data_IF_788743658474
#
_entry.id   IF_788743658474
#
_cell.length_a   1.000
_cell.length_b   1.000
_cell.length_c   1.000
_cell.angle_alpha   90.00
_cell.angle_beta   90.00
_cell.angle_gamma   90.00
#
_symmetry.space_group_name_H-M   'P 1'
#
loop_
_entity.id
_entity.type
_entity.pdbx_description
1 polymer ?
#
# COMPACT_ATOMS: atom_id res chain seq x y z
N UNK A 1 -17.50 9.34 -6.66
CA UNK A 1 -16.35 9.13 -6.30
C UNK A 1 -15.39 9.86 -6.65
N UNK A 2 -15.69 11.09 -5.84
CA UNK A 2 -14.74 12.02 -5.61
C UNK A 2 -15.24 13.09 -4.77
N UNK A 3 -16.56 12.73 -4.00
CA UNK A 3 -17.58 13.79 -3.55
C UNK A 3 -17.24 14.15 -2.28
N UNK A 4 -15.97 13.97 -1.60
CA UNK A 4 -15.48 15.14 -1.20
C UNK A 4 -14.78 16.02 -1.06
N UNK A 5 -13.94 16.01 -2.73
CA UNK A 5 -13.17 16.94 -2.92
C UNK A 5 -12.04 17.37 -2.07
N UNK A 6 -11.43 15.69 -1.47
CA UNK A 6 -9.91 15.96 -0.82
C UNK A 6 -9.13 15.25 -1.53
N UNK A 7 -7.98 15.81 -1.68
CA UNK A 7 -6.72 15.44 -2.40
C UNK A 7 -6.40 14.21 -2.14
N UNK A 8 -6.18 13.40 -2.50
CA UNK A 8 -5.35 12.09 -2.31
C UNK A 8 -3.99 11.37 -3.08
N UNK A 9 -3.54 12.42 -3.63
CA UNK A 9 -2.41 12.00 -4.74
C UNK A 9 -1.16 12.12 -3.60
N UNK A 10 -0.19 11.11 -3.45
CA UNK A 10 0.97 11.38 -2.86
C UNK A 10 0.84 10.31 -1.03
N UNK A 11 -0.81 10.42 -0.84
CA UNK A 11 -0.93 10.28 0.21
C UNK A 11 -0.45 8.50 0.61
N UNK A 12 -0.04 8.47 1.97
CA UNK A 12 0.40 6.89 2.47
C UNK A 12 -0.95 5.98 2.82
N UNK A 13 -1.06 5.33 2.51
CA UNK A 13 -1.97 4.25 2.84
C UNK A 13 -1.17 2.69 3.98
N UNK A 14 -1.68 3.53 5.42
CA UNK A 14 -0.83 1.98 5.94
C UNK A 14 -2.00 1.01 5.86
N UNK A 15 -1.60 -0.05 5.42
CA UNK A 15 -2.53 -1.71 5.49
C UNK A 15 -2.25 -2.76 5.88
N UNK A 16 -2.66 -3.80 6.93
CA UNK A 16 -2.40 -4.98 6.62
C UNK A 16 -1.80 -6.04 5.48
N UNK A 17 -0.93 -6.52 6.12
CA UNK A 17 -0.81 -7.83 4.79
C UNK A 17 -1.78 -8.34 4.05
N UNK A 18 -3.24 -8.86 4.51
CA UNK A 18 -4.28 -8.94 4.15
C UNK A 18 -5.02 -8.50 2.97
N UNK A 19 -4.35 -6.88 2.93
CA UNK A 19 -4.58 -6.38 1.66
C UNK A 19 -3.54 -6.46 0.51
N UNK A 20 -2.81 -7.02 0.77
CA UNK A 20 -1.70 -7.20 -0.36
C UNK A 20 -2.01 -8.34 -1.36
N UNK A 21 -3.00 -7.38 -2.00
CA UNK A 21 -3.05 -8.07 -3.34
C UNK A 21 -2.89 -7.57 -4.43
N UNK A 22 -2.63 -7.77 -5.84
CA UNK A 22 -2.08 -7.27 -6.89
C UNK A 22 -3.39 -5.98 -7.31
N UNK A 23 -4.42 -6.87 -7.43
CA UNK A 23 -5.66 -5.87 -7.76
C UNK A 23 -5.86 -4.81 -6.87
N UNK A 24 -5.66 -4.67 -5.93
CA UNK A 24 -5.82 -3.68 -4.91
C UNK A 24 -4.32 -2.52 -5.04
N UNK A 25 -3.00 -2.88 -4.91
CA UNK A 25 -1.69 -2.62 -5.08
C UNK A 25 -2.17 -1.45 -7.16
N UNK A 26 -2.33 -2.64 -7.64
CA UNK A 26 -3.14 -1.44 -9.02
C UNK A 26 -4.14 -0.50 -9.04
N UNK A 27 -5.01 -0.25 -7.87
CA UNK A 27 -5.76 0.77 -7.54
C UNK A 27 -4.68 1.75 -7.00
N UNK A 28 -4.14 1.32 -5.85
CA UNK A 28 -3.76 2.38 -5.41
C UNK A 28 -2.64 3.38 -6.28
N UNK A 29 -2.09 2.54 -7.49
CA UNK A 29 -0.68 2.90 -8.04
C UNK A 29 -1.67 3.89 -9.03
N UNK A 30 -3.11 3.50 -9.38
CA UNK A 30 -3.22 4.43 -10.39
C UNK A 30 -4.29 5.82 -9.86
N UNK A 31 -4.11 5.65 -8.52
CA UNK A 31 -4.97 6.89 -7.83
C UNK A 31 -3.82 8.00 -6.91
N UNK A 32 -2.13 7.20 -7.65
CA UNK A 32 -1.43 7.89 -7.04
C UNK A 32 -1.00 8.18 -5.58
N UNK A 33 -1.63 6.63 -4.83
CA UNK A 33 -1.90 6.63 -3.41
C UNK A 33 -0.17 5.98 -3.26
N UNK A 34 0.29 6.06 -2.45
CA UNK A 34 1.70 4.83 -2.02
C UNK A 34 1.42 4.20 -0.72
N UNK A 35 0.97 2.82 -1.02
CA UNK A 35 0.81 1.71 -0.07
C UNK A 35 1.84 1.36 0.38
N UNK A 36 2.21 1.68 2.13
CA UNK A 36 2.73 0.84 2.96
C UNK A 36 2.28 -0.24 3.65
N UNK A 37 2.52 -1.44 2.75
CA UNK A 37 1.85 -2.61 3.03
C UNK A 37 2.71 -3.62 3.41
N UNK A 38 2.40 -4.31 3.79
CA UNK A 38 3.54 -5.67 3.93
C UNK A 38 3.11 -6.09 3.06
N UNK A 39 4.17 -7.14 2.51
CA UNK A 39 4.28 -8.70 1.70
C UNK A 39 3.26 -9.47 2.06
N UNK A 40 2.40 -10.01 1.90
CA UNK A 40 2.11 -11.63 2.28
C UNK A 40 2.81 -12.25 1.88
N UNK A 41 3.61 -13.28 2.55
CA UNK A 41 4.00 -14.69 2.14
C UNK A 41 3.48 -15.67 1.72
N UNK A 42 1.81 -15.44 1.41
CA UNK A 42 0.86 -15.99 0.52
C UNK A 42 0.72 -15.87 -1.09
N UNK A 43 1.15 -15.29 -0.77
CA UNK A 43 1.15 -14.59 -2.53
C UNK A 43 2.46 -14.77 -3.91
N UNK A 44 3.42 -16.25 -3.05
CA UNK A 44 4.18 -16.72 -3.94
C UNK A 44 5.55 -15.33 -4.41
N UNK A 45 6.43 -15.76 -5.18
CA UNK A 45 7.30 -15.05 -5.58
C UNK A 45 6.92 -13.41 -6.39
N UNK A 46 7.47 -12.61 -5.37
CA UNK A 46 7.17 -11.74 -5.67
C UNK A 46 8.79 -10.57 -6.35
N UNK A 47 9.25 -11.46 -6.41
CA UNK A 47 10.76 -10.81 -6.93
C UNK A 47 11.11 -9.72 -8.02
N UNK A 48 9.73 -10.04 -8.89
CA UNK A 48 10.31 -8.63 -9.46
C UNK A 48 8.85 -7.48 -9.87
N UNK A 49 8.62 -7.68 -8.27
CA UNK A 49 7.64 -6.06 -8.17
C UNK A 49 8.33 -5.22 -7.34
N UNK A 50 8.54 -4.10 -7.93
CA UNK A 50 8.96 -3.11 -7.31
C UNK A 50 8.22 -2.40 -6.09
N UNK A 51 7.52 -2.89 -5.49
CA UNK A 51 6.66 -2.15 -4.54
C UNK A 51 7.68 -1.47 -3.85
N UNK A 52 7.22 -0.28 -3.19
CA UNK A 52 7.93 0.65 -2.44
C UNK A 52 7.93 -0.25 -0.94
N UNK A 53 8.58 -1.21 -1.13
CA UNK A 53 9.08 -2.08 0.35
C UNK A 53 9.83 -1.78 0.89
N UNK A 54 9.51 -0.50 1.40
CA UNK A 54 10.69 -0.16 2.39
C UNK A 54 10.40 0.00 3.35
N UNK A 55 11.19 -0.83 3.92
CA UNK A 55 10.97 -1.74 5.39
C UNK A 55 11.18 -0.79 6.56
N UNK A 56 12.03 0.62 6.09
CA UNK A 56 12.10 1.31 7.29
C UNK A 56 11.09 2.62 7.50
N UNK A 57 9.80 1.93 6.25
CA UNK A 57 9.00 2.94 6.35
C UNK A 57 7.61 2.37 7.01
N UNK A 58 7.30 1.02 6.71
CA UNK A 58 6.58 0.29 7.24
C UNK A 58 6.44 0.00 9.03
N UNK A 59 8.41 0.24 9.58
CA UNK A 59 8.24 0.46 10.69
C UNK A 59 8.10 1.42 11.40
N UNK A 60 8.15 2.81 10.94
CA UNK A 60 7.38 4.15 11.07
C UNK A 60 5.75 3.99 11.00
N UNK A 61 4.83 2.71 10.54
CA UNK A 61 3.56 3.33 10.66
C UNK A 61 3.34 3.29 12.44
N UNK A 62 2.42 4.17 12.21
CA UNK A 62 1.44 4.80 13.80
C UNK A 62 0.60 3.33 13.66
N UNK A 63 0.74 2.60 14.60
CA UNK A 63 -0.38 1.32 15.36
C UNK A 63 -1.34 2.28 15.95
N UNK A 64 -2.30 2.36 15.78
CA UNK A 64 -3.80 2.35 16.37
C UNK A 64 -4.16 1.28 17.09
N UNK A 65 -4.19 0.97 18.68
CA UNK A 65 -4.67 -0.11 18.93
C UNK A 65 -6.09 0.07 19.89
#
# INVERSE_FOLDING_TARGET
>A
MNDADIEHKGLFLNADSGFDSKKFRDILERKEIIGNIKNNPRNGNMKNKKYFDDTELYKRRFKIE
#
